data_IF_601107889821
#
_entry.id   IF_601107889821
#
_cell.length_a   1.000
_cell.length_b   1.000
_cell.length_c   1.000
_cell.angle_alpha   90.00
_cell.angle_beta   90.00
_cell.angle_gamma   90.00
#
_symmetry.space_group_name_H-M   'P 1'
#
loop_
_entity.id
_entity.type
_entity.pdbx_description
1 polymer ?
#
# COMPACT_ATOMS: atom_id res chain seq x y z
N UNK A 1 21.88 -0.43 0.12
CA UNK A 1 21.04 0.76 0.14
C UNK A 1 19.47 0.08 0.08
N UNK A 2 18.89 -1.39 1.00
CA UNK A 2 17.65 -2.21 0.59
C UNK A 2 16.92 -1.42 1.76
N UNK A 3 17.56 -1.03 2.44
CA UNK A 3 16.44 -0.33 4.23
C UNK A 3 15.69 0.68 3.93
N UNK A 4 16.25 0.93 3.06
CA UNK A 4 14.75 2.31 2.89
C UNK A 4 13.96 1.80 1.73
N UNK A 5 14.19 1.07 1.10
CA UNK A 5 13.15 0.50 -0.01
C UNK A 5 11.75 -0.08 0.39
N UNK A 6 11.80 -0.70 1.70
CA UNK A 6 10.38 -1.32 2.18
C UNK A 6 9.67 -0.60 2.91
N UNK A 7 10.28 0.61 4.10
CA UNK A 7 9.41 1.71 4.28
C UNK A 7 9.05 2.77 2.57
N UNK A 8 9.55 3.06 2.18
CA UNK A 8 9.49 3.93 0.61
C UNK A 8 8.05 3.00 0.62
N UNK A 9 8.05 1.69 0.16
CA UNK A 9 7.10 0.72 -0.73
C UNK A 9 5.76 1.19 0.18
N UNK A 10 5.85 1.08 1.47
CA UNK A 10 4.25 1.28 2.45
C UNK A 10 3.65 2.53 2.13
N UNK A 11 4.85 3.29 2.03
CA UNK A 11 4.37 4.75 1.58
C UNK A 11 3.39 5.15 0.94
N UNK A 12 4.37 4.80 -0.72
CA UNK A 12 3.64 4.57 -1.90
C UNK A 12 2.59 3.90 -2.44
N UNK A 13 2.46 2.47 -1.23
CA UNK A 13 0.96 1.87 -1.33
C UNK A 13 0.37 2.52 -0.89
N UNK A 14 0.12 3.25 0.45
CA UNK A 14 -0.95 4.19 1.32
C UNK A 14 -1.53 5.24 0.49
N UNK A 15 -0.45 5.51 -0.02
CA UNK A 15 -0.76 7.01 -1.25
C UNK A 15 -1.96 6.35 -2.27
N UNK A 16 -1.20 5.33 -2.71
CA UNK A 16 -2.05 4.80 -4.04
C UNK A 16 -3.58 3.93 -3.29
N UNK A 17 -3.21 3.47 -2.61
CA UNK A 17 -4.52 2.73 -2.10
C UNK A 17 -5.71 4.09 -1.83
N UNK A 18 -5.14 5.15 -1.01
CA UNK A 18 -6.23 6.38 -0.60
C UNK A 18 -6.31 7.34 -1.66
N UNK A 19 -5.66 7.55 -3.12
CA UNK A 19 -5.95 8.04 -4.38
C UNK A 19 -7.16 7.38 -4.98
N UNK A 20 -6.77 5.51 -4.87
CA UNK A 20 -7.55 5.16 -5.82
C UNK A 20 -9.18 5.28 -5.30
N UNK A 21 -9.57 4.67 -3.90
CA UNK A 21 -10.60 5.27 -3.01
C UNK A 21 -11.46 6.40 -3.13
N UNK A 22 -10.34 7.44 -3.49
CA UNK A 22 -10.86 8.83 -3.42
C UNK A 22 -11.47 9.56 -4.84
N UNK A 23 -10.71 8.93 -6.17
CA UNK A 23 -11.78 9.08 -7.30
C UNK A 23 -12.46 8.08 -7.43
N UNK A 24 -12.89 6.89 -7.02
CA UNK A 24 -14.26 5.66 -6.75
C UNK A 24 -15.18 6.87 -6.31
N UNK A 25 -14.86 7.41 -4.84
CA UNK A 25 -15.80 8.24 -4.10
C UNK A 25 -16.86 9.08 -4.79
N UNK A 26 -18.46 9.37 -4.57
CA UNK A 26 -18.80 10.32 -5.19
C UNK A 26 -18.68 11.68 -4.18
N UNK A 27 -18.68 12.69 -5.19
CA UNK A 27 -18.87 14.08 -3.45
C UNK A 27 -20.03 13.54 -2.29
N UNK A 28 -19.15 13.03 -0.98
CA UNK A 28 -19.97 12.98 -0.06
C UNK A 28 -20.02 14.13 0.80
N UNK A 29 -20.29 14.44 1.56
CA UNK A 29 -19.64 15.14 2.69
C UNK A 29 -18.40 15.08 3.14
N UNK A 30 -17.22 15.68 3.87
CA UNK A 30 -16.19 15.52 4.56
C UNK A 30 -16.05 14.02 5.47
N UNK A 31 -16.93 14.35 5.95
CA UNK A 31 -17.16 13.36 7.31
C UNK A 31 -17.45 12.06 6.24
N UNK A 32 -18.63 11.82 5.65
CA UNK A 32 -19.05 10.39 5.26
C UNK A 32 -17.62 10.08 4.60
N UNK A 33 -17.04 11.32 3.46
CA UNK A 33 -15.60 10.60 2.58
C UNK A 33 -14.53 10.46 3.79
N UNK A 34 -14.69 10.60 4.47
CA UNK A 34 -12.91 9.77 5.91
C UNK A 34 -13.69 8.87 5.70
N UNK A 35 -15.05 8.72 6.51
CA UNK A 35 -15.22 7.38 7.15
C UNK A 35 -14.99 6.25 5.84
N UNK A 36 -15.73 6.73 5.15
CA UNK A 36 -15.53 5.55 3.57
C UNK A 36 -13.97 5.32 3.33
N UNK A 37 -13.16 6.11 3.00
CA UNK A 37 -12.13 5.97 2.98
C UNK A 37 -11.57 5.08 3.74
N UNK A 38 -11.30 5.20 5.14
CA UNK A 38 -10.71 4.56 6.21
C UNK A 38 -11.29 3.12 6.30
N UNK A 39 -12.76 3.10 5.76
CA UNK A 39 -13.18 1.60 6.08
C UNK A 39 -12.84 1.20 4.70
N UNK A 40 -12.90 1.49 3.63
CA UNK A 40 -12.14 0.64 2.68
C UNK A 40 -10.82 0.35 2.22
N UNK A 41 -10.10 1.64 2.88
CA UNK A 41 -8.09 1.92 2.51
C UNK A 41 -7.72 0.95 3.97
N UNK A 42 -8.13 0.49 5.00
CA UNK A 42 -7.72 -0.09 5.84
C UNK A 42 -7.67 -1.69 5.63
N UNK A 43 -8.52 -2.43 5.62
CA UNK A 43 -8.42 -3.69 4.91
C UNK A 43 -7.79 -3.86 3.92
N UNK A 44 -7.91 -3.31 2.86
CA UNK A 44 -6.82 -3.28 1.68
C UNK A 44 -5.50 -3.36 1.69
N UNK A 45 -5.55 -2.22 2.58
CA UNK A 45 -3.82 -1.85 2.99
C UNK A 45 -3.58 -3.04 4.01
N UNK A 46 -4.04 -3.60 4.96
CA UNK A 46 -3.72 -4.61 6.05
C UNK A 46 -3.45 -6.30 4.93
N UNK A 47 -4.22 -5.97 4.03
CA UNK A 47 -4.57 -7.31 2.85
C UNK A 47 -3.17 -7.27 2.03
N UNK A 48 -3.21 -6.30 1.06
CA UNK A 48 -1.79 -6.23 0.42
C UNK A 48 -0.48 -6.06 1.46
N UNK A 49 -0.27 -5.30 2.39
CA UNK A 49 0.65 -5.13 3.47
C UNK A 49 1.18 -6.43 3.32
N UNK A 50 0.03 -7.36 3.96
CA UNK A 50 0.38 -8.80 4.01
C UNK A 50 0.98 -9.52 3.11
N UNK A 51 0.29 -9.56 1.61
CA UNK A 51 1.10 -10.21 0.81
C UNK A 51 2.10 -9.51 0.26
N UNK A 52 2.59 -8.51 0.08
CA UNK A 52 3.57 -7.87 -0.33
C UNK A 52 4.87 -8.09 0.88
N UNK A 53 4.63 -8.05 1.85
CA UNK A 53 5.75 -7.96 2.99
C UNK A 53 5.69 -9.40 3.87
N UNK A 54 4.78 -9.89 3.72
CA UNK A 54 4.48 -11.17 4.65
C UNK A 54 4.90 -12.78 3.98
N UNK A 55 4.10 -12.64 2.38
CA UNK A 55 4.55 -13.89 1.92
C UNK A 55 5.68 -13.44 1.48
N UNK A 56 7.03 -14.69 2.20
CA UNK A 56 8.70 -14.34 1.76
C UNK A 56 9.21 -15.02 0.72
N UNK A 57 8.60 -13.97 -0.63
CA UNK A 57 9.01 -14.69 -1.90
C UNK A 57 9.10 -13.40 -2.61
N UNK A 58 7.92 -11.81 -3.11
CA UNK A 58 7.65 -11.17 -4.26
C UNK A 58 8.92 -10.17 -3.41
N UNK A 59 9.61 -9.89 -2.32
CA UNK A 59 10.69 -8.93 -2.01
C UNK A 59 11.23 -9.28 -1.98
N UNK A 60 11.86 -10.61 -1.41
CA UNK A 60 13.26 -11.25 -1.61
C UNK A 60 13.90 -11.55 -2.48
N UNK A 61 13.02 -12.05 -3.80
CA UNK A 61 13.09 -11.83 -5.19
C UNK A 61 13.91 -11.01 -5.72
N UNK A 62 13.50 -9.88 -5.31
CA UNK A 62 13.89 -8.39 -5.77
C UNK A 62 14.84 -8.56 -5.52
N UNK A 63 14.83 -8.27 -3.77
CA UNK A 63 16.67 -7.88 -3.26
C UNK A 63 17.70 -9.25 -3.67
N UNK A 64 17.37 -10.45 -3.85
CA UNK A 64 18.63 -11.10 -4.81
C UNK A 64 18.91 -10.93 -6.19
N UNK A 65 17.95 -9.94 -6.68
CA UNK A 65 18.32 -9.66 -8.44
C UNK A 65 19.27 -8.61 -8.52
N UNK A 66 18.28 -7.18 -6.99
CA UNK A 66 19.88 -6.26 -7.02
C UNK A 66 20.94 -6.36 -6.83
N UNK A 67 21.19 -7.66 -5.30
CA UNK A 67 22.54 -8.11 -5.44
C UNK A 67 23.35 -9.02 -5.96
N UNK A 68 23.00 -9.40 -7.07
CA UNK A 68 23.73 -10.11 -8.40
C UNK A 68 24.35 -8.89 -9.42
N UNK A 69 24.31 -7.89 -9.40
CA UNK A 69 24.78 -7.34 -9.90
C UNK A 69 25.94 -5.81 -9.34
#
# INVERSE_FOLDING_TARGET
MTVAVKPMLRIVLTFAIVWFYRGLLPPLSPAASTVALVVLAVPTWVVVSRLLFNSGGALAMIDDEFDRK
#
